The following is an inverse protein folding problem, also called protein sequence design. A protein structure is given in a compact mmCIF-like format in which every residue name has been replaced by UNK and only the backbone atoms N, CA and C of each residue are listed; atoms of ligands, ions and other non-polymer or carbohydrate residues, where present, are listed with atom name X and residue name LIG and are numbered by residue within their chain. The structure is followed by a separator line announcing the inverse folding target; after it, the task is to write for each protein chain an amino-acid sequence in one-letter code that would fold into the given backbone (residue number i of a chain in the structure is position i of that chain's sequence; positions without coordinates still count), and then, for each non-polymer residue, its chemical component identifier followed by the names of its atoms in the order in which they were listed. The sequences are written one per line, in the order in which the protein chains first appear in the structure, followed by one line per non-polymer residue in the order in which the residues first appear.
data_IF_484099836369
#
_entry.id   IF_484099836369
#
_cell.length_a   1.000
_cell.length_b   1.000
_cell.length_c   1.000
_cell.angle_alpha   90.00
_cell.angle_beta   90.00
_cell.angle_gamma   90.00
#
_symmetry.space_group_name_H-M   'P 1'
#
loop_
_entity.id
_entity.type
_entity.pdbx_description
1 polymer ?
#
# COMPACT_ATOMS: atom_id res chain seq x y z
N UNK A 1 67.36 -37.54 -44.04
CA UNK A 1 66.68 -36.17 -43.10
C UNK A 1 65.88 -35.92 -43.57
N UNK A 2 65.06 -36.12 -45.07
CA UNK A 2 64.25 -35.26 -46.00
C UNK A 2 62.74 -35.71 -45.44
N UNK A 3 62.26 -36.98 -45.39
CA UNK A 3 61.27 -37.53 -44.78
C UNK A 3 60.52 -37.73 -43.41
N UNK A 4 61.18 -37.15 -42.58
CA UNK A 4 60.44 -36.77 -41.07
C UNK A 4 60.24 -35.89 -40.62
N UNK A 5 60.72 -34.34 -41.58
CA UNK A 5 60.38 -33.50 -41.54
C UNK A 5 58.94 -32.84 -41.92
N UNK A 6 58.18 -33.96 -42.94
CA UNK A 6 57.16 -33.70 -44.22
C UNK A 6 56.06 -34.10 -42.64
N UNK A 7 56.16 -35.31 -41.83
CA UNK A 7 55.14 -35.65 -41.16
C UNK A 7 54.88 -34.76 -40.14
N UNK A 8 56.16 -34.02 -39.41
CA UNK A 8 55.77 -33.00 -38.49
C UNK A 8 55.31 -31.97 -38.58
N UNK A 9 54.94 -31.36 -39.95
CA UNK A 9 54.27 -29.90 -40.46
C UNK A 9 52.59 -30.61 -40.58
N UNK A 10 52.45 -32.11 -41.32
CA UNK A 10 50.93 -32.56 -40.81
C UNK A 10 50.88 -32.74 -40.35
N UNK A 11 50.88 -32.91 -38.85
CA UNK A 11 50.65 -32.99 -37.52
C UNK A 11 49.71 -31.83 -37.42
N UNK A 12 50.55 -30.75 -37.31
CA UNK A 12 50.73 -29.36 -36.90
C UNK A 12 49.10 -28.70 -37.42
N UNK A 13 49.47 -28.92 -38.89
CA UNK A 13 47.97 -28.36 -39.48
C UNK A 13 46.78 -29.35 -38.52
N UNK A 14 46.91 -30.63 -38.68
CA UNK A 14 45.54 -31.32 -37.99
C UNK A 14 44.70 -30.37 -36.45
N UNK A 15 45.66 -30.01 -35.70
CA UNK A 15 46.00 -29.31 -34.50
C UNK A 15 44.85 -28.21 -34.69
N UNK A 16 45.37 -27.44 -35.38
CA UNK A 16 44.66 -25.93 -35.64
C UNK A 16 42.68 -25.69 -36.41
N UNK A 17 42.27 -27.29 -36.94
CA UNK A 17 41.39 -27.29 -37.16
C UNK A 17 40.34 -27.57 -36.26
N UNK A 18 40.72 -28.11 -35.08
CA UNK A 18 39.44 -28.89 -33.83
C UNK A 18 39.78 -27.43 -33.10
N UNK A 19 40.53 -26.38 -33.27
CA UNK A 19 39.92 -25.77 -31.85
C UNK A 19 39.36 -24.82 -32.64
N UNK A 20 38.81 -24.44 -33.66
CA UNK A 20 37.65 -23.58 -33.83
C UNK A 20 36.75 -24.38 -33.77
N UNK A 21 36.42 -25.50 -33.41
CA UNK A 21 34.64 -26.29 -33.42
C UNK A 21 34.37 -26.02 -31.91
N UNK A 22 35.26 -26.34 -31.06
CA UNK A 22 35.09 -26.24 -29.68
C UNK A 22 34.74 -24.67 -28.87
N UNK A 23 35.06 -24.30 -29.53
CA UNK A 23 34.74 -22.58 -29.08
C UNK A 23 33.50 -22.43 -29.42
N UNK A 24 32.73 -22.62 -30.90
CA UNK A 24 31.49 -22.39 -31.43
C UNK A 24 30.71 -23.80 -30.40
N UNK A 25 30.91 -24.59 -30.33
CA UNK A 25 30.16 -25.81 -29.36
C UNK A 25 29.74 -24.90 -28.33
N UNK A 26 30.70 -24.16 -27.00
CA UNK A 26 30.59 -23.54 -26.13
C UNK A 26 29.87 -22.45 -26.10
N UNK A 27 30.18 -21.84 -27.63
CA UNK A 27 29.16 -20.67 -27.54
C UNK A 27 27.69 -21.14 -28.03
N UNK A 28 27.33 -22.44 -28.68
CA UNK A 28 26.11 -23.01 -28.72
C UNK A 28 25.33 -23.48 -27.24
N UNK A 29 26.06 -23.92 -26.63
CA UNK A 29 26.02 -24.53 -25.16
C UNK A 29 25.46 -23.43 -24.13
N UNK A 30 26.00 -21.48 -24.38
CA UNK A 30 25.47 -21.14 -23.22
C UNK A 30 24.12 -21.39 -23.24
N UNK A 31 23.33 -21.79 -21.94
CA UNK A 31 22.15 -21.75 -21.79
C UNK A 31 21.94 -19.73 -21.84
N UNK A 32 20.94 -19.90 -23.07
CA UNK A 32 20.59 -18.47 -23.10
C UNK A 32 19.17 -18.47 -22.57
N UNK A 33 19.82 -17.81 -21.14
CA UNK A 33 18.49 -17.59 -20.02
C UNK A 33 17.91 -16.55 -20.36
N UNK A 34 16.90 -17.01 -20.89
CA UNK A 34 15.65 -16.11 -21.71
C UNK A 34 15.05 -15.86 -20.42
N UNK A 35 15.22 -14.39 -19.67
CA UNK A 35 14.78 -13.82 -19.23
C UNK A 35 13.24 -14.14 -19.22
N UNK A 36 12.99 -14.24 -18.02
CA UNK A 36 11.16 -14.77 -17.90
C UNK A 36 10.38 -13.21 -17.84
N UNK A 37 9.52 -12.76 -18.69
CA UNK A 37 9.59 -11.80 -19.04
C UNK A 37 8.47 -10.93 -17.62
N UNK A 38 8.61 -10.16 -17.09
CA UNK A 38 7.84 -9.38 -16.30
C UNK A 38 7.18 -7.65 -16.81
N UNK A 39 6.64 -7.54 -15.63
CA UNK A 39 5.64 -6.05 -15.49
C UNK A 39 5.97 -5.35 -14.78
N UNK A 40 6.50 -3.90 -14.85
CA UNK A 40 6.44 -3.20 -13.83
C UNK A 40 4.89 -1.95 -13.65
N UNK A 41 4.69 -2.74 -12.11
CA UNK A 41 3.03 -1.81 -12.01
C UNK A 41 3.39 -1.31 -10.78
N UNK A 42 2.76 0.49 -11.06
CA UNK A 42 3.27 1.67 -10.02
C UNK A 42 1.47 1.57 -9.45
N UNK A 43 1.37 1.38 -7.85
CA UNK A 43 0.44 1.40 -7.10
C UNK A 43 -0.15 2.87 -6.31
N UNK A 44 -0.97 3.81 -6.75
CA UNK A 44 -0.50 5.16 -6.05
C UNK A 44 -0.70 5.36 -4.73
N UNK A 45 -0.27 5.69 -3.46
CA UNK A 45 -1.19 6.17 -2.49
C UNK A 45 -2.12 6.70 -2.53
N UNK A 46 -3.01 5.85 -1.91
CA UNK A 46 -4.80 6.15 -1.53
C UNK A 46 -5.81 4.89 -2.50
N UNK A 47 -4.82 4.11 -2.94
CA UNK A 47 -5.20 2.48 -3.76
C UNK A 47 -5.79 2.09 -2.61
N UNK A 48 -7.23 1.61 -3.00
CA UNK A 48 -7.88 0.81 -1.63
C UNK A 48 -7.42 -1.01 -2.57
N UNK A 49 -7.46 -2.00 -1.68
CA UNK A 49 -7.44 -3.39 -1.90
C UNK A 49 -7.98 -3.70 -3.21
N UNK A 50 -9.55 -3.60 -3.62
CA UNK A 50 -10.37 -3.78 -4.32
C UNK A 50 -9.40 -2.98 -6.04
N UNK A 51 -9.27 -1.53 -6.38
CA UNK A 51 -8.61 -0.71 -7.40
C UNK A 51 -7.35 -1.73 -7.26
N UNK A 52 -6.52 -2.12 -6.09
CA UNK A 52 -5.32 -2.65 -6.51
C UNK A 52 -4.92 -3.80 -7.25
N UNK A 53 -6.46 -5.16 -6.69
CA UNK A 53 -6.43 -6.24 -7.27
C UNK A 53 -7.22 -5.94 -9.01
N UNK A 54 -7.81 -5.17 -9.59
CA UNK A 54 -7.97 -4.55 -10.03
C UNK A 54 -6.87 -4.42 -11.08
N UNK A 55 -5.99 -3.41 -10.51
CA UNK A 55 -4.58 -3.11 -11.53
C UNK A 55 -3.49 -4.50 -11.73
N UNK A 56 -3.45 -5.24 -10.88
CA UNK A 56 -3.24 -6.73 -11.35
C UNK A 56 -3.18 -7.47 -11.98
N UNK A 57 -4.89 -7.46 -12.07
CA UNK A 57 -5.39 -8.05 -13.47
C UNK A 57 -5.28 -7.53 -14.81
N UNK A 58 -5.48 -6.09 -15.05
CA UNK A 58 -5.16 -5.25 -15.98
C UNK A 58 -3.34 -5.57 -16.04
N UNK A 59 -2.74 -5.90 -15.50
CA UNK A 59 -1.27 -6.29 -16.49
C UNK A 59 -0.95 -6.89 -16.40
N UNK A 60 -2.14 -8.53 -16.00
CA UNK A 60 -1.92 -9.51 -16.12
C UNK A 60 -0.60 -10.27 -15.25
N UNK A 61 -0.51 -9.49 -14.28
CA UNK A 61 -0.55 -10.19 -12.99
C UNK A 61 -0.92 -11.33 -12.32
N UNK A 62 -2.19 -11.48 -11.89
CA UNK A 62 -3.10 -12.40 -11.33
C UNK A 62 -4.51 -11.83 -11.27
N UNK A 63 -5.48 -12.72 -11.22
CA UNK A 63 -6.82 -12.64 -11.17
C UNK A 63 -7.04 -11.45 -9.87
N UNK A 64 -7.62 -10.65 -9.96
CA UNK A 64 -8.10 -9.70 -9.07
C UNK A 64 -9.07 -10.45 -7.67
N UNK A 65 -9.83 -11.26 -8.02
CA UNK A 65 -10.59 -12.01 -7.03
C UNK A 65 -9.54 -13.21 -6.21
N UNK A 66 -8.48 -13.47 -7.22
CA UNK A 66 -7.41 -14.49 -6.00
C UNK A 66 -6.21 -13.55 -4.92
N UNK A 67 -6.20 -12.46 -6.11
CA UNK A 67 -5.48 -11.71 -5.08
C UNK A 67 -6.44 -10.95 -4.12
N UNK A 68 -7.59 -10.87 -3.87
CA UNK A 68 -8.44 -10.41 -3.07
C UNK A 68 -8.57 -11.39 -1.98
N UNK A 69 -8.36 -12.61 -2.60
CA UNK A 69 -9.02 -13.80 -1.47
C UNK A 69 -7.30 -14.04 -0.36
N UNK A 70 -6.27 -14.10 -1.56
CA UNK A 70 -4.90 -13.94 -0.42
C UNK A 70 -5.18 -12.79 0.32
N UNK A 71 -5.21 -11.63 0.20
CA UNK A 71 -5.77 -10.54 1.08
C UNK A 71 -6.31 -10.86 2.43
N UNK A 72 -7.28 -11.88 2.20
CA UNK A 72 -8.02 -12.28 2.97
C UNK A 72 -7.94 -13.37 4.18
N UNK A 73 -6.77 -13.96 3.61
CA UNK A 73 -6.08 -15.26 3.98
C UNK A 73 -4.39 -15.45 3.62
N UNK A 74 -4.25 -13.98 4.31
CA UNK A 74 -2.71 -14.12 3.85
C UNK A 74 -2.11 -15.53 4.63
N UNK A 75 -0.70 -16.15 3.68
CA UNK A 75 0.50 -16.65 3.99
C UNK A 75 1.40 -16.10 4.55
N UNK A 76 1.91 -16.63 5.77
CA UNK A 76 3.19 -15.99 6.03
C UNK A 76 3.49 -15.65 7.80
N UNK A 77 4.27 -14.95 8.06
CA UNK A 77 4.29 -14.96 9.78
C UNK A 77 5.15 -13.44 9.93
N UNK A 78 3.86 -12.32 9.64
CA UNK A 78 4.12 -11.05 9.55
C UNK A 78 3.60 -10.51 11.09
N UNK A 79 4.08 -9.81 12.49
CA UNK A 79 3.74 -9.58 13.85
C UNK A 79 2.57 -8.14 13.43
N UNK A 80 2.82 -7.57 12.26
CA UNK A 80 1.84 -6.68 12.13
C UNK A 80 0.18 -7.24 11.39
N UNK A 81 0.08 -8.39 11.24
CA UNK A 81 -1.20 -9.02 10.84
C UNK A 81 -1.85 -9.47 12.11
N UNK A 82 -0.59 -10.17 13.01
CA UNK A 82 -0.98 -10.91 14.38
C UNK A 82 -1.43 -9.60 15.42
N UNK A 83 -1.33 -8.32 15.14
CA UNK A 83 -1.61 -7.00 15.60
C UNK A 83 -3.11 -6.32 15.77
N UNK A 84 -3.33 -7.31 14.31
CA UNK A 84 -5.02 -6.44 14.25
C UNK A 84 -5.78 -6.80 15.02
N UNK A 85 -7.10 -6.15 15.52
CA UNK A 85 -7.65 -6.54 16.58
C UNK A 85 -8.95 -6.88 16.41
N UNK A 86 -9.09 -6.93 15.36
CA UNK A 86 -10.72 -6.95 14.93
C UNK A 86 -10.83 -7.59 13.06
N UNK A 87 -9.93 -8.63 12.99
CA UNK A 87 -9.74 -9.36 11.49
C UNK A 87 -11.29 -9.38 11.25
N UNK A 88 -12.27 -10.09 11.87
CA UNK A 88 -13.85 -10.73 11.28
C UNK A 88 -15.01 -9.03 11.16
N UNK A 89 -14.17 -8.28 11.82
CA UNK A 89 -15.44 -6.99 11.48
C UNK A 89 -14.84 -6.05 10.27
N UNK A 90 -13.35 -6.73 9.44
CA UNK A 90 -12.92 -6.16 7.94
C UNK A 90 -13.24 -6.78 7.08
N UNK A 91 -13.75 -6.37 5.99
CA UNK A 91 -13.95 -6.71 4.47
C UNK A 91 -13.08 -6.92 3.87
N UNK A 92 -12.15 -6.33 3.99
CA UNK A 92 -10.60 -6.88 3.61
C UNK A 92 -9.47 -6.71 4.88
N UNK A 93 -9.12 -7.53 5.29
CA UNK A 93 -8.26 -8.43 6.54
C UNK A 93 -7.06 -7.02 6.31
N UNK A 94 -6.19 -6.77 5.04
CA UNK A 94 -5.00 -6.24 4.57
C UNK A 94 -5.30 -5.01 4.17
N UNK A 95 -6.14 -4.55 3.94
CA UNK A 95 -6.29 -3.11 3.95
C UNK A 95 -5.80 -1.99 4.81
N UNK A 96 -5.07 -1.13 4.11
CA UNK A 96 -4.05 -0.57 4.36
C UNK A 96 -2.62 -1.09 4.38
N UNK A 97 -2.16 -2.06 4.31
CA UNK A 97 -1.15 -2.91 4.59
C UNK A 97 -0.37 -3.11 3.36
N UNK A 98 -1.31 -3.33 1.90
CA UNK A 98 -0.52 -3.25 0.91
C UNK A 98 0.16 -1.94 0.56
N UNK A 99 1.84 -1.83 0.67
CA UNK A 99 2.12 -0.47 0.54
C UNK A 99 2.39 -0.09 -0.90
N UNK A 100 1.98 1.38 -1.37
CA UNK A 100 1.77 1.82 -2.51
C UNK A 100 3.61 2.08 -2.61
N UNK A 101 3.76 1.66 -4.35
CA UNK A 101 4.88 1.98 -4.68
C UNK A 101 4.61 0.88 -5.87
N UNK A 102 6.19 1.20 -6.98
CA UNK A 102 6.36 0.55 -8.15
C UNK A 102 6.78 -0.79 -7.91
N UNK A 103 6.44 -1.87 -8.13
CA UNK A 103 7.03 -3.17 -8.36
C UNK A 103 6.74 -3.70 -9.53
N UNK A 104 7.71 -4.96 -9.35
CA UNK A 104 8.06 -5.84 -10.79
C UNK A 104 7.48 -7.21 -10.54
N UNK A 105 6.56 -7.88 -11.41
CA UNK A 105 6.10 -8.77 -11.65
C UNK A 105 6.03 -9.84 -12.45
N UNK A 106 6.02 -11.34 -12.52
CA UNK A 106 5.93 -11.94 -13.49
C UNK A 106 4.66 -12.01 -13.71
N UNK A 107 4.22 -12.32 -15.29
CA UNK A 107 2.96 -12.81 -15.17
C UNK A 107 2.36 -13.97 -15.01
N UNK A 108 1.14 -13.90 -14.92
CA UNK A 108 0.25 -14.87 -13.75
C UNK A 108 0.72 -15.74 -12.74
N UNK A 109 1.39 -14.31 -11.98
CA UNK A 109 1.78 -14.81 -10.94
C UNK A 109 1.44 -15.06 -9.55
N UNK A 110 1.54 -16.11 -8.46
CA UNK A 110 0.81 -16.47 -7.77
C UNK A 110 0.67 -15.38 -6.46
N UNK A 111 -0.93 -15.01 -6.37
CA UNK A 111 -1.46 -13.91 -5.65
C UNK A 111 -0.40 -13.93 -4.27
N UNK A 112 -0.37 -15.28 -3.55
CA UNK A 112 0.20 -15.19 -2.55
C UNK A 112 1.87 -14.80 -2.75
N UNK A 113 2.46 -15.00 -3.93
CA UNK A 113 3.63 -14.49 -4.12
C UNK A 113 3.91 -12.95 -4.21
N UNK A 114 2.54 -12.54 -4.81
CA UNK A 114 2.26 -11.28 -5.14
C UNK A 114 2.07 -10.34 -4.17
N UNK A 115 1.23 -10.59 -3.01
CA UNK A 115 1.02 -10.47 -1.83
C UNK A 115 2.38 -10.29 -0.94
N UNK A 116 2.94 -11.15 -0.99
CA UNK A 116 4.29 -11.39 -0.26
C UNK A 116 5.34 -10.16 -0.94
N UNK A 117 5.41 -9.45 -1.80
CA UNK A 117 6.16 -8.38 -2.29
C UNK A 117 5.30 -6.92 -1.39
N UNK A 118 4.41 -6.85 -1.26
CA UNK A 118 3.59 -5.98 -0.61
C UNK A 118 4.40 -5.85 0.57
N UNK A 119 3.43 -7.02 1.44
CA UNK A 119 3.87 -6.77 2.79
C UNK A 119 5.39 -6.94 3.36
N UNK A 120 6.27 -7.18 2.26
CA UNK A 120 8.08 -7.40 2.35
C UNK A 120 8.14 -5.59 2.70
N UNK A 121 7.75 -5.38 1.59
CA UNK A 121 7.89 -3.76 1.43
C UNK A 121 7.05 -2.97 2.46
N UNK A 122 6.11 -3.28 3.22
CA UNK A 122 5.58 -2.16 4.14
C UNK A 122 6.57 -2.78 5.53
N UNK A 123 6.55 -3.75 5.76
CA UNK A 123 7.65 -4.53 6.67
C UNK A 123 8.83 -3.35 6.99
N UNK A 124 9.70 -3.52 5.37
CA UNK A 124 11.10 -2.89 5.30
C UNK A 124 10.10 -1.44 5.36
N UNK A 125 9.25 -0.42 5.25
CA UNK A 125 9.00 1.16 5.52
C UNK A 125 8.64 1.62 7.02
N UNK A 126 8.80 0.35 7.79
CA UNK A 126 8.29 0.40 9.70
C UNK A 126 9.69 0.78 9.77
N UNK A 127 10.14 1.50 10.76
CA UNK A 127 11.25 1.45 11.60
C UNK A 127 10.76 1.45 13.73
N UNK A 128 11.71 1.26 14.22
CA UNK A 128 11.66 0.66 15.50
C UNK A 128 10.81 2.31 16.27
N UNK A 129 11.59 3.55 15.87
CA UNK A 129 11.23 4.46 16.28
C UNK A 129 9.54 4.70 15.87
N UNK A 130 9.46 4.14 14.70
CA UNK A 130 7.51 4.25 14.69
C UNK A 130 6.86 3.72 15.63
N UNK A 131 7.13 2.08 16.30
CA UNK A 131 6.33 1.89 16.85
C UNK A 131 6.68 2.33 18.54
N UNK A 132 8.09 2.51 18.84
CA UNK A 132 7.90 3.53 20.11
C UNK A 132 7.59 4.95 20.15
N UNK A 133 7.11 5.55 18.91
CA UNK A 133 5.89 6.95 18.60
C UNK A 133 4.77 6.21 19.07
N UNK A 134 4.29 4.89 18.45
CA UNK A 134 2.51 4.66 18.54
C UNK A 134 2.41 4.12 20.18
N UNK A 135 3.44 3.60 20.74
CA UNK A 135 3.10 3.17 22.05
C UNK A 135 3.09 4.71 23.11
N UNK A 136 4.55 5.17 22.61
CA UNK A 136 4.07 7.11 23.26
C UNK A 136 2.63 7.78 23.13
N UNK A 137 2.37 7.41 22.08
CA UNK A 137 0.26 8.20 21.94
C UNK A 137 -0.45 7.09 22.74
N UNK A 138 -0.26 5.83 22.77
CA UNK A 138 -0.87 5.05 23.40
C UNK A 138 -1.69 4.41 22.70
N UNK A 139 -1.55 4.27 20.73
CA UNK A 139 -1.59 3.35 19.85
C UNK A 139 -0.83 2.60 19.55
N UNK A 140 -1.62 1.53 18.81
CA UNK A 140 -1.30 0.27 18.39
C UNK A 140 -0.66 0.25 16.99
N UNK A 141 0.31 0.09 16.21
CA UNK A 141 0.47 0.07 14.34
C UNK A 141 -0.80 -0.12 14.16
N UNK A 142 -1.60 -0.76 14.12
CA UNK A 142 -2.93 -1.08 13.68
C UNK A 142 -3.45 0.25 13.71
N UNK A 143 -4.06 0.66 14.82
CA UNK A 143 -4.65 1.98 14.95
C UNK A 143 -3.76 3.25 13.91
N UNK A 144 -2.56 3.08 14.26
CA UNK A 144 -1.89 4.49 13.50
C UNK A 144 -2.19 4.24 12.12
N UNK A 145 -2.16 3.14 11.45
CA UNK A 145 -2.54 2.62 10.34
C UNK A 145 -3.92 3.44 9.84
N UNK A 146 -5.11 3.25 10.71
CA UNK A 146 -6.39 3.17 10.55
C UNK A 146 -6.86 5.02 10.34
N UNK A 147 -5.94 5.64 11.68
CA UNK A 147 -6.03 7.35 11.40
C UNK A 147 -4.98 7.64 10.17
N UNK A 148 -3.85 6.89 9.62
CA UNK A 148 -3.24 7.12 8.54
C UNK A 148 -3.64 7.13 7.08
N UNK A 149 -4.76 6.34 7.03
CA UNK A 149 -5.73 6.19 5.87
C UNK A 149 -6.87 6.82 5.77
N UNK A 150 -7.07 7.42 7.04
CA UNK A 150 -8.34 8.81 6.78
C UNK A 150 -7.04 9.94 6.03
N UNK A 151 -6.30 10.40 7.21
CA UNK A 151 -5.43 11.85 6.49
C UNK A 151 -5.19 11.36 5.21
N UNK A 152 -4.96 10.25 4.77
CA UNK A 152 -4.25 9.77 3.21
C UNK A 152 -5.55 10.29 2.18
N UNK A 153 -6.36 10.27 2.31
CA UNK A 153 -8.22 10.49 1.37
C UNK A 153 -8.06 12.24 2.07
N UNK A 154 -7.97 12.58 2.87
CA UNK A 154 -8.55 13.75 3.78
C UNK A 154 -7.55 15.18 3.15
N UNK A 155 -5.90 14.61 2.83
CA UNK A 155 -5.15 15.71 3.43
C UNK A 155 -4.04 15.79 1.83
N UNK A 156 -3.74 16.79 1.68
CA UNK A 156 -2.49 16.69 0.50
C UNK A 156 -1.41 17.02 1.90
N UNK A 157 -0.26 16.59 1.01
CA UNK A 157 1.05 16.36 2.08
C UNK A 157 1.41 17.23 3.03
N UNK A 158 1.33 19.10 2.88
CA UNK A 158 1.57 19.74 3.80
C UNK A 158 0.51 19.79 4.84
N UNK A 159 -0.47 19.58 4.26
CA UNK A 159 -1.64 19.63 5.55
C UNK A 159 -1.91 18.37 6.27
N UNK A 160 -1.40 17.11 6.33
CA UNK A 160 -1.62 15.88 6.82
C UNK A 160 -1.17 16.02 8.02
N UNK A 161 0.07 16.87 8.81
CA UNK A 161 0.29 17.18 10.15
C UNK A 161 -0.94 17.94 11.05
N UNK A 162 -1.56 19.25 10.23
CA UNK A 162 -2.81 19.52 10.96
C UNK A 162 -3.67 18.71 10.90
N UNK A 163 -4.59 17.99 9.57
CA UNK A 163 -5.21 17.25 9.55
C UNK A 163 -5.34 16.40 10.33
N UNK A 164 -3.51 15.44 10.95
CA UNK A 164 -3.85 14.50 11.91
C UNK A 164 -3.97 15.25 13.06
N UNK A 165 -3.64 16.47 13.64
CA UNK A 165 -3.93 17.02 15.15
C UNK A 165 -5.88 17.00 14.90
N UNK A 166 -6.49 17.22 13.89
CA UNK A 166 -7.99 17.69 13.79
C UNK A 166 -8.52 15.96 14.17
N UNK A 167 -7.97 15.05 13.80
CA UNK A 167 -8.52 13.88 14.25
C UNK A 167 -8.47 13.71 15.32
N UNK A 168 -6.71 13.52 15.88
CA UNK A 168 -6.16 13.29 17.66
C UNK A 168 -7.11 13.98 18.27
N UNK A 169 -7.60 15.44 18.23
CA UNK A 169 -7.75 15.83 19.11
C UNK A 169 -10.01 15.60 18.95
N UNK A 170 -10.67 15.07 17.99
CA UNK A 170 -11.75 14.91 18.39
C UNK A 170 -11.28 12.77 19.13
N UNK A 171 -10.41 11.97 18.89
CA UNK A 171 -10.51 11.29 19.42
C UNK A 171 -10.41 11.34 21.12
N UNK A 172 -9.54 12.27 21.44
CA UNK A 172 -9.33 11.92 22.41
C UNK A 172 -10.64 12.99 23.12
N UNK A 173 -11.38 13.87 22.48
CA UNK A 173 -12.36 14.35 23.21
C UNK A 173 -13.93 13.66 23.76
N UNK A 174 -14.38 14.25 24.39
CA UNK A 174 -15.63 13.04 25.15
C UNK A 174 -16.42 13.01 23.77
N UNK A 175 -16.43 13.51 22.55
CA UNK A 175 -17.23 13.35 21.23
C UNK A 175 -16.76 12.13 20.81
N UNK A 176 -15.44 12.06 20.50
CA UNK A 176 -15.10 10.80 20.13
C UNK A 176 -15.29 10.38 18.53
N UNK A 177 -16.54 11.28 17.53
CA UNK A 177 -16.72 10.81 16.66
C UNK A 177 -15.89 11.49 15.29
N UNK A 178 -14.83 10.75 14.42
CA UNK A 178 -14.10 11.74 13.26
C UNK A 178 -14.90 12.09 12.36
N UNK A 179 -16.15 11.75 11.99
CA UNK A 179 -17.28 12.37 10.86
C UNK A 179 -16.49 13.14 9.36
N UNK A 180 -15.68 11.68 9.09
CA UNK A 180 -15.02 12.10 8.17
C UNK A 180 -15.82 11.30 6.86
N UNK A 181 -16.21 11.87 5.61
CA UNK A 181 -17.19 11.34 4.66
C UNK A 181 -16.48 10.02 4.00
N UNK A 182 -14.94 10.39 4.04
CA UNK A 182 -14.14 9.16 3.26
C UNK A 182 -14.22 7.99 3.45
N UNK A 183 -14.66 7.93 4.55
CA UNK A 183 -14.99 6.33 5.19
C UNK A 183 -16.79 5.93 4.70
N UNK A 184 -17.26 6.73 4.84
CA UNK A 184 -18.34 6.21 3.76
C UNK A 184 -18.70 6.29 2.40
N UNK A 185 -17.16 6.79 1.83
CA UNK A 185 -16.92 6.32 0.21
C UNK A 185 -16.06 5.25 -0.03
N UNK A 186 -15.17 5.00 1.26
CA UNK A 186 -14.81 3.67 1.07
C UNK A 186 -15.78 2.44 0.64
N UNK A 187 -16.90 2.47 1.90
CA UNK A 187 -17.73 1.76 2.06
C UNK A 187 -18.47 1.39 0.91
N UNK A 188 -19.19 2.81 0.00
CA UNK A 188 -19.69 2.49 -1.08
C UNK A 188 -18.82 2.41 -2.44
N UNK A 189 -17.39 2.67 -2.76
CA UNK A 189 -17.28 2.68 -3.73
C UNK A 189 -16.15 1.02 -3.91
N UNK A 190 -15.26 0.37 -2.58
CA UNK A 190 -14.48 -0.61 -2.50
C UNK A 190 -14.88 -1.44 -1.82
N UNK A 191 -16.10 -1.43 -1.06
CA UNK A 191 -16.56 -2.69 0.09
C UNK A 191 -17.64 -3.02 -1.08
N UNK A 192 -18.57 -1.75 -1.39
CA UNK A 192 -20.00 -2.75 -1.24
C UNK A 192 -20.07 -3.77 -2.60
N UNK A 193 -19.66 -3.07 -4.01
CA UNK A 193 -19.38 -4.02 -5.12
C UNK A 193 -18.91 -5.52 -4.72
N UNK A 194 -18.05 -5.76 -3.71
CA UNK A 194 -17.62 -6.90 -3.59
C UNK A 194 -18.27 -8.01 -1.91
N UNK A 195 -19.42 -7.57 -1.33
CA UNK A 195 -19.64 -8.15 -0.58
C UNK A 195 -21.22 -7.76 -0.81
N UNK A 196 -22.08 -9.32 0.16
CA UNK A 196 -23.36 -9.48 -0.36
C UNK A 196 -24.07 -8.80 0.43
N UNK A 197 -23.91 -8.11 1.96
CA UNK A 197 -24.35 -7.19 2.29
C UNK A 197 -23.58 -5.94 3.78
N UNK A 198 -23.85 -5.32 2.77
CA UNK A 198 -23.31 -3.79 3.11
C UNK A 198 -22.98 -3.18 3.98
N UNK A 199 -24.39 -3.46 4.67
CA UNK A 199 -25.02 -3.14 5.90
C UNK A 199 -24.62 -3.61 7.50
N UNK A 200 -23.53 -4.62 7.52
CA UNK A 200 -23.07 -5.16 8.22
C UNK A 200 -21.71 -4.05 8.21
N UNK A 201 -21.07 -3.58 7.78
CA UNK A 201 -19.83 -2.71 7.78
C UNK A 201 -20.62 -1.27 8.13
N UNK A 202 -21.74 -0.78 8.16
CA UNK A 202 -22.25 0.53 8.21
C UNK A 202 -21.86 0.84 9.37
N UNK A 203 -22.13 0.32 10.67
CA UNK A 203 -21.74 0.68 11.53
C UNK A 203 -20.45 0.26 12.04
N UNK A 204 -19.75 -0.12 11.74
CA UNK A 204 -17.93 -0.38 11.66
C UNK A 204 -17.05 0.34 11.29
N UNK A 205 -17.49 1.13 10.22
CA UNK A 205 -16.64 1.99 9.33
C UNK A 205 -17.24 3.14 9.25
N UNK A 206 -18.52 3.55 9.25
CA UNK A 206 -18.91 5.11 8.78
C UNK A 206 -18.36 6.30 10.53
N UNK A 207 -17.99 6.85 10.18
CA UNK A 207 -17.37 7.67 11.03
C UNK A 207 -18.37 8.94 11.69
N UNK A 208 -19.20 8.94 11.14
CA UNK A 208 -20.21 9.66 11.38
C UNK A 208 -21.71 8.70 12.51
N UNK A 209 -21.60 7.77 12.93
CA UNK A 209 -22.01 6.42 13.70
C UNK A 209 -21.24 6.43 14.54
N UNK A 210 -19.88 5.82 14.32
CA UNK A 210 -18.63 4.87 15.30
C UNK A 210 -18.42 6.49 16.10
N UNK A 211 -18.10 5.70 17.31
CA UNK A 211 -17.12 6.55 18.37
C UNK A 211 -15.70 5.85 17.94
N UNK A 212 -14.75 7.06 18.13
CA UNK A 212 -13.68 6.09 17.74
C UNK A 212 -12.93 5.59 16.19
N UNK A 213 -12.26 5.22 16.20
CA UNK A 213 -11.56 4.62 14.89
C UNK A 213 -12.45 3.46 13.94
N UNK A 214 -12.58 3.49 13.09
CA UNK A 214 -13.45 2.88 11.86
C UNK A 214 -12.37 1.46 12.12
N UNK A 215 -13.20 0.13 12.31
CA UNK A 215 -13.11 -1.19 12.35
C UNK A 215 -11.63 -1.66 11.50
N UNK A 216 -11.04 -1.36 10.31
CA UNK A 216 -10.11 -1.08 9.95
C UNK A 216 -9.77 -0.14 8.89
N UNK A 217 -8.32 0.24 8.23
CA UNK A 217 -7.92 1.15 7.43
C UNK A 217 -9.34 1.29 5.86
N UNK A 218 -9.29 2.32 5.38
CA UNK A 218 -10.14 2.57 4.19
C UNK A 218 -9.38 2.91 2.95
N UNK A 219 -7.68 2.90 2.70
CA UNK A 219 -6.91 2.60 2.16
C UNK A 219 -5.86 2.54 3.00
N UNK A 220 -4.74 2.40 1.29
CA UNK A 220 -3.67 1.85 1.74
C UNK A 220 -2.50 3.14 1.60
N UNK A 221 -1.88 3.16 2.70
CA UNK A 221 -1.08 4.56 3.06
C UNK A 221 0.26 4.55 2.54
N UNK A 222 0.79 6.08 2.07
CA UNK A 222 1.82 6.27 2.35
C UNK A 222 3.21 6.78 3.59
N UNK A 223 3.85 7.17 3.31
CA UNK A 223 4.64 7.07 4.21
C UNK A 223 4.45 8.65 4.87
N UNK A 224 4.51 9.52 3.96
CA UNK A 224 3.93 10.45 4.60
C UNK A 224 3.07 11.04 5.77
N UNK A 225 1.53 9.72 5.67
CA UNK A 225 0.41 9.76 6.21
C UNK A 225 0.81 9.03 7.39
N UNK A 226 1.92 7.82 7.61
CA UNK A 226 1.92 7.24 7.94
C UNK A 226 2.71 7.99 9.39
N UNK A 227 3.50 8.85 8.70
CA UNK A 227 4.72 10.15 9.47
C UNK A 227 3.53 10.99 10.05
N UNK A 228 2.13 11.98 9.45
CA UNK A 228 1.11 12.42 9.97
C UNK A 228 0.24 11.81 11.13
N UNK A 229 0.50 10.92 11.22
CA UNK A 229 -0.08 10.11 12.00
C UNK A 229 0.32 10.03 13.28
N UNK A 230 1.61 9.52 13.11
CA UNK A 230 2.75 9.37 14.62
C UNK A 230 3.11 10.81 15.01
N UNK A 231 3.43 11.80 14.37
CA UNK A 231 3.54 13.47 14.72
C UNK A 231 2.70 14.60 14.18
N UNK A 232 1.41 14.61 14.70
CA UNK A 232 0.63 15.45 14.25
C UNK A 232 1.21 16.93 14.57
N UNK A 233 0.61 17.80 14.08
CA UNK A 233 0.82 19.08 14.48
C UNK A 233 0.54 19.52 15.72
N UNK A 234 0.16 19.98 16.77
CA UNK A 234 0.31 20.36 18.23
C UNK A 234 -0.70 21.87 17.93
N UNK A 235 -2.26 21.35 17.63
CA UNK A 235 -3.02 22.91 17.77
C UNK A 235 -4.61 22.46 18.03
N UNK A 236 -5.36 22.95 18.73
CA UNK A 236 -6.62 23.01 19.18
C UNK A 236 -7.46 23.16 18.14
N UNK A 237 -7.58 22.43 16.77
CA UNK A 237 -8.85 22.67 15.68
C UNK A 237 -9.35 21.27 15.98
N UNK A 238 -10.32 21.23 16.03
CA UNK A 238 -11.62 20.29 15.83
C UNK A 238 -12.08 19.87 14.39
N UNK A 239 -12.35 20.75 13.85
CA UNK A 239 -12.62 21.25 12.54
C UNK A 239 -12.12 21.65 11.37
N UNK A 240 -12.17 20.99 10.08
CA UNK A 240 -11.42 21.81 8.91
C UNK A 240 -13.16 21.41 7.40
N UNK A 241 -12.24 22.36 6.64
CA UNK A 241 -13.02 21.96 5.70
C UNK A 241 -11.91 22.69 4.23
N UNK A 242 -11.88 22.22 3.14
CA UNK A 242 -11.29 22.33 1.73
C UNK A 242 -11.89 23.31 0.79
N UNK A 243 -11.73 24.37 0.36
CA UNK A 243 -12.47 25.32 -0.45
C UNK A 243 -12.10 24.79 -2.14
N UNK A 244 -12.92 25.51 -3.07
CA UNK A 244 -12.50 25.00 -4.09
C UNK A 244 -11.42 25.47 -4.61
N UNK A 245 -10.12 26.08 -4.23
CA UNK A 245 -9.13 25.85 -4.61
C UNK A 245 -8.10 25.24 -3.82
N UNK A 246 -8.86 24.29 -3.02
CA UNK A 246 -7.50 23.59 -2.27
C UNK A 246 -7.15 24.11 -1.09
N UNK A 247 -7.53 25.10 -0.55
CA UNK A 247 -6.73 25.78 0.55
C UNK A 247 -7.77 25.39 1.78
N UNK A 248 -7.17 24.84 2.97
CA UNK A 248 -7.90 24.61 4.21
C UNK A 248 -7.96 25.49 4.87
N UNK A 249 -9.15 25.59 5.32
CA UNK A 249 -9.79 26.06 6.73
C UNK A 249 -10.07 25.39 8.06
N UNK A 250 -8.82 26.02 8.97
CA UNK A 250 -9.29 24.94 10.38
C UNK A 250 -10.32 26.02 11.35
N UNK A 251 -10.61 25.63 12.36
CA UNK A 251 -11.48 26.24 13.20
C UNK A 251 -11.41 25.29 14.77
N UNK A 252 -11.72 25.87 15.30
CA UNK A 252 -11.38 25.39 16.96
C UNK A 252 -13.05 25.09 17.74
N UNK A 253 -13.88 26.01 17.31
CA UNK A 253 -15.49 25.44 17.42
C UNK A 253 -16.17 25.85 16.46
N UNK A 254 -17.44 25.22 17.01
CA UNK A 254 -18.43 24.88 15.97
C UNK A 254 -18.83 25.82 15.03
N UNK A 255 -18.76 26.56 15.62
CA UNK A 255 -19.64 28.66 15.43
C UNK A 255 -18.25 29.28 14.51
N UNK A 256 -17.35 28.82 14.27
CA UNK A 256 -15.58 29.20 13.29
C UNK A 256 -16.13 28.50 12.00
N UNK A 257 -16.13 27.25 11.78
CA UNK A 257 -16.88 26.35 11.18
C UNK A 257 -17.43 26.64 10.45
N UNK A 258 -18.84 26.95 10.91
CA UNK A 258 -20.01 27.36 10.35
C UNK A 258 -19.53 28.82 9.79
N UNK A 259 -19.23 29.70 9.91
CA UNK A 259 -18.76 30.84 9.46
C UNK A 259 -17.88 30.68 8.72
N UNK A 260 -16.54 29.44 8.40
CA UNK A 260 -16.05 29.91 7.33
C UNK A 260 -16.90 28.17 6.28
N UNK A 261 -17.59 27.53 6.38
CA UNK A 261 -18.73 26.58 5.61
C UNK A 261 -19.32 27.86 4.46
N UNK A 262 -20.26 29.23 5.31
CA UNK A 262 -20.85 30.30 4.55
C UNK A 262 -19.78 31.22 3.77
N UNK A 263 -18.73 30.87 4.22
CA UNK A 263 -17.25 32.41 3.08
C UNK A 263 -17.31 31.13 2.15
N UNK A 264 -16.67 29.99 2.66
CA UNK A 264 -16.07 29.44 1.39
C UNK A 264 -16.49 28.38 0.68
N UNK A 265 -17.92 27.69 1.06
CA UNK A 265 -18.52 26.65 -0.12
C UNK A 265 -19.66 27.38 -0.19
N UNK A 266 -20.48 28.23 -0.01
CA UNK A 266 -21.75 28.98 -0.30
C UNK A 266 -21.83 29.64 -1.04
N UNK A 267 -20.57 30.18 -2.15
CA UNK A 267 -20.22 30.95 -2.91
C UNK A 267 -20.81 30.47 -4.16
#
# INVERSE_FOLDING_TARGET
MKRTLTVILALLSVFSLFGCSAEKIKEELRPTTTAIPTVRVMFPEGSTVSEIAALLEQNGVCAAADFMAAVNAPEGDYYFIEGIDNPEERPFLLEGYIFPDTYEFYFDMNPQAVLKKFLDNFENKLTQADFDRAAELGYTLDEVIRIASIIQEEALDPEMKTVSSVLHNRLDSAYGKLECDVTVFYLRNSVEPYVEDISVYSELYNAYKRVGLPAGPITNVGRSAIEAALYPEDTDYYFFLTDKDMNYHYAVTWKEHSANVDKYIED
#
